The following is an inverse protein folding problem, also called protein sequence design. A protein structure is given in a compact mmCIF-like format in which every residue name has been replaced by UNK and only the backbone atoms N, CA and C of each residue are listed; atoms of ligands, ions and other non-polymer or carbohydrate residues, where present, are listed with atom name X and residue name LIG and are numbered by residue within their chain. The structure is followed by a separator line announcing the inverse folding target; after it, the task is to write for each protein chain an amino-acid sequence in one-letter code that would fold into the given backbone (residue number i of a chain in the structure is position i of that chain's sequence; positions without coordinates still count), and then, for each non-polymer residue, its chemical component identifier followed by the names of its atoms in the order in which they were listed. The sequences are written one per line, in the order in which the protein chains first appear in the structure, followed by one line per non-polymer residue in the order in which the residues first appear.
data_IF_070424923659
#
_entry.id   IF_070424923659
#
_cell.length_a   1.000
_cell.length_b   1.000
_cell.length_c   1.000
_cell.angle_alpha   90.00
_cell.angle_beta   90.00
_cell.angle_gamma   90.00
#
_symmetry.space_group_name_H-M   'P 1'
#
loop_
_entity.id
_entity.type
_entity.pdbx_description
1 polymer ?
#
# COMPACT_ATOMS: atom_id res chain seq x y z
N UNK A 1 4.71 -17.81 -19.59
CA UNK A 1 5.28 -16.88 -18.68
C UNK A 1 6.88 -18.26 -17.96
N UNK A 2 7.91 -17.73 -18.25
CA UNK A 2 8.75 -18.38 -17.72
C UNK A 2 8.56 -19.00 -16.39
N UNK A 3 8.65 -20.29 -15.64
CA UNK A 3 8.43 -21.30 -14.20
C UNK A 3 9.11 -20.27 -13.48
N UNK A 4 10.29 -19.65 -13.57
CA UNK A 4 11.35 -18.68 -12.45
C UNK A 4 10.17 -17.17 -12.66
N UNK A 5 10.16 -16.58 -13.33
CA UNK A 5 9.20 -15.29 -13.29
C UNK A 5 7.62 -15.37 -12.58
N UNK A 6 6.96 -16.60 -12.83
CA UNK A 6 6.08 -16.90 -12.12
C UNK A 6 6.45 -16.94 -10.28
N UNK A 7 7.13 -18.15 -10.30
CA UNK A 7 7.59 -17.71 -8.95
C UNK A 7 7.31 -16.41 -8.05
N UNK A 8 8.87 -15.93 -9.15
CA UNK A 8 9.15 -14.61 -8.52
C UNK A 8 7.76 -13.87 -7.94
N UNK A 9 6.99 -13.40 -9.15
CA UNK A 9 5.63 -12.92 -9.11
C UNK A 9 4.83 -13.32 -7.97
N UNK A 10 4.60 -14.59 -8.01
CA UNK A 10 4.10 -15.39 -6.40
C UNK A 10 4.37 -15.02 -5.05
N UNK A 11 6.15 -14.79 -4.94
CA UNK A 11 6.79 -14.48 -3.66
C UNK A 11 6.32 -12.91 -3.84
N UNK A 12 6.43 -12.03 -4.40
CA UNK A 12 6.32 -10.67 -5.05
C UNK A 12 4.64 -10.20 -5.15
N UNK A 13 4.11 -11.11 -4.84
CA UNK A 13 2.14 -11.07 -4.69
C UNK A 13 1.82 -11.26 -3.49
N UNK A 14 2.33 -11.99 -3.16
CA UNK A 14 2.19 -12.90 -1.79
C UNK A 14 2.43 -11.74 -0.09
N UNK A 15 3.69 -10.76 -0.56
CA UNK A 15 3.55 -9.82 0.22
C UNK A 15 2.90 -8.42 -0.18
N UNK A 16 2.82 -8.32 -1.50
CA UNK A 16 1.86 -6.60 -1.51
C UNK A 16 0.52 -6.75 -1.65
N UNK A 17 -0.33 -8.69 -0.92
CA UNK A 17 -1.19 -8.76 -0.88
C UNK A 17 -1.86 -8.26 0.14
N UNK A 18 -1.00 -8.55 1.69
CA UNK A 18 -1.06 -8.10 2.71
C UNK A 18 -1.12 -6.70 3.42
N UNK A 19 -0.57 -5.85 2.32
CA UNK A 19 -0.33 -4.17 2.25
C UNK A 19 -1.43 -3.75 1.23
N UNK A 20 -1.78 -4.25 0.30
CA UNK A 20 -2.99 -3.96 -0.55
C UNK A 20 -3.93 -3.33 -0.24
N UNK A 21 -4.56 -3.35 1.04
CA UNK A 21 -5.50 -2.38 1.42
C UNK A 21 -4.87 -0.95 2.12
N UNK A 22 -3.66 -1.36 2.30
CA UNK A 22 -2.90 0.14 2.64
C UNK A 22 -3.26 0.75 1.39
N UNK A 23 -2.30 0.44 0.23
CA UNK A 23 -2.58 0.62 -1.49
C UNK A 23 -3.39 1.65 -1.59
N UNK A 24 -4.76 0.61 -1.40
CA UNK A 24 -5.75 1.31 -1.63
C UNK A 24 -6.63 2.10 -1.14
N UNK A 25 -6.24 2.30 0.01
CA UNK A 25 -6.47 3.73 0.76
C UNK A 25 -5.48 4.58 0.76
N UNK A 26 -4.44 4.43 0.24
CA UNK A 26 -3.33 5.23 -0.37
C UNK A 26 -4.07 5.60 -2.02
N UNK A 27 -4.42 5.23 -2.62
CA UNK A 27 -4.98 5.02 -4.24
C UNK A 27 -5.96 6.04 -4.42
N UNK A 28 -7.21 5.59 -3.06
CA UNK A 28 -8.37 6.67 -3.19
C UNK A 28 -8.38 8.19 -3.04
N UNK A 29 -7.36 8.32 -1.52
CA UNK A 29 -7.04 9.69 -1.67
C UNK A 29 -6.27 10.64 -2.46
N UNK A 30 -4.56 9.16 -3.21
CA UNK A 30 -3.75 10.08 -3.51
C UNK A 30 -4.14 9.68 -5.43
N UNK A 31 -5.45 9.52 -5.82
CA UNK A 31 -5.53 9.28 -7.05
C UNK A 31 -4.55 9.02 -8.40
N UNK A 32 -4.59 7.22 -8.04
CA UNK A 32 -4.22 6.50 -9.13
C UNK A 32 -2.31 6.72 -8.60
N UNK A 33 -1.93 7.52 -8.26
CA UNK A 33 -0.29 7.49 -8.65
C UNK A 33 0.59 6.20 -8.08
N UNK A 34 0.36 5.50 -7.63
CA UNK A 34 1.12 4.21 -7.02
C UNK A 34 2.22 3.90 -7.66
N UNK A 35 1.88 3.95 -9.18
CA UNK A 35 3.24 3.00 -10.49
C UNK A 35 3.83 3.97 -10.59
N UNK A 36 4.17 5.31 -10.06
CA UNK A 36 5.27 6.25 -9.88
C UNK A 36 6.70 5.95 -8.81
N UNK A 37 5.75 5.09 -7.89
CA UNK A 37 7.00 4.42 -6.98
C UNK A 37 8.01 4.70 -7.15
N UNK A 38 8.57 4.14 -7.99
CA UNK A 38 9.83 4.23 -9.07
C UNK A 38 9.89 5.89 -9.49
N UNK A 39 10.33 7.03 -9.11
CA UNK A 39 11.21 8.32 -8.89
C UNK A 39 10.88 9.38 -8.85
N UNK A 40 9.58 9.23 -8.34
CA UNK A 40 8.96 10.48 -7.60
C UNK A 40 8.23 9.71 -6.33
N UNK A 41 8.52 8.70 -6.03
CA UNK A 41 8.43 8.45 -4.40
C UNK A 41 8.31 9.45 -3.12
N UNK A 42 9.26 10.55 -3.98
CA UNK A 42 10.89 11.00 -3.62
C UNK A 42 10.88 12.50 -4.08
N UNK A 43 9.50 12.94 -3.70
CA UNK A 43 9.02 14.21 -3.78
C UNK A 43 8.40 14.39 -1.77
N UNK A 44 8.61 13.85 -1.08
CA UNK A 44 8.80 13.74 0.27
C UNK A 44 7.60 13.69 1.38
N UNK A 45 6.68 14.66 1.15
CA UNK A 45 5.65 14.74 2.53
C UNK A 45 4.52 13.69 2.35
N UNK A 46 3.62 13.72 1.28
CA UNK A 46 2.75 13.15 1.29
C UNK A 46 3.03 11.65 1.35
N UNK A 47 3.41 11.19 0.58
CA UNK A 47 3.29 9.27 0.90
C UNK A 47 3.87 9.25 2.35
N UNK A 48 4.69 9.79 3.06
CA UNK A 48 5.00 9.56 4.66
C UNK A 48 3.63 9.86 5.27
N UNK A 49 2.88 11.12 5.19
CA UNK A 49 1.74 11.63 6.06
C UNK A 49 0.48 10.65 5.66
N UNK A 50 0.48 9.81 4.23
CA UNK A 50 -0.45 9.00 4.23
C UNK A 50 -0.25 7.59 4.89
N UNK A 51 1.46 7.53 4.89
CA UNK A 51 1.36 6.44 5.99
C UNK A 51 1.17 5.94 7.25
N UNK A 52 1.62 7.34 7.78
CA UNK A 52 1.54 7.64 9.00
C UNK A 52 -0.35 7.51 9.20
N UNK A 53 -1.43 8.39 8.49
CA UNK A 53 -2.55 8.56 8.46
C UNK A 53 -3.36 6.79 8.67
N UNK A 54 -3.16 6.32 7.21
CA UNK A 54 -3.08 5.08 7.13
C UNK A 54 -3.25 4.15 8.81
N UNK A 55 -1.65 4.23 9.16
CA UNK A 55 -1.30 3.44 10.20
C UNK A 55 -2.27 4.05 11.76
N UNK A 56 -2.30 5.19 11.70
CA UNK A 56 -3.41 5.79 12.92
C UNK A 56 -4.84 5.72 12.54
N UNK A 57 -5.29 5.35 11.49
CA UNK A 57 -6.65 5.01 11.15
C UNK A 57 -6.84 3.53 11.80
N UNK A 58 -6.32 2.67 11.53
CA UNK A 58 -6.25 1.47 11.62
C UNK A 58 -6.81 1.12 12.88
N UNK A 59 -5.90 1.89 14.27
CA UNK A 59 -6.74 1.55 15.44
C UNK A 59 -7.81 1.70 15.54
N UNK A 60 -8.31 3.04 15.33
CA UNK A 60 -9.30 3.69 15.20
C UNK A 60 -10.89 2.69 15.05
N UNK A 61 -10.21 2.17 13.54
CA UNK A 61 -11.32 1.40 12.88
C UNK A 61 -11.73 0.05 13.71
N UNK A 62 -10.80 -0.21 13.97
CA UNK A 62 -10.68 -2.00 14.98
C UNK A 62 -11.43 -1.88 16.19
N UNK A 63 -10.94 -0.60 16.97
CA UNK A 63 -12.10 0.14 17.96
C UNK A 63 -12.83 0.03 17.95
N UNK A 64 -13.94 0.82 16.36
CA UNK A 64 -15.02 0.60 16.09
C UNK A 64 -15.39 -0.35 15.53
N UNK A 65 -14.80 -1.37 14.89
CA UNK A 65 -15.43 -2.64 14.79
C UNK A 65 -15.53 -3.65 16.00
N UNK A 66 -14.70 -4.03 16.92
CA UNK A 66 -14.29 -4.21 18.22
C UNK A 66 -15.75 -4.22 19.41
N UNK A 67 -16.47 -2.86 18.89
CA UNK A 67 -17.74 -2.54 19.86
C UNK A 67 -18.67 -3.43 18.74
#
# INVERSE_FOLDING_TARGET
MPEAARRAHNIKSKVRSSVEHVFAEQKSPMELFIRTIGIARATTTKIGMANILCSMKRPIYLDRVAI
#
